data_IF_877573732592
#
_entry.id   IF_877573732592
#
_cell.length_a   1.000
_cell.length_b   1.000
_cell.length_c   1.000
_cell.angle_alpha   90.00
_cell.angle_beta   90.00
_cell.angle_gamma   90.00
#
_symmetry.space_group_name_H-M   'P 1'
#
loop_
_entity.id
_entity.type
_entity.pdbx_description
1 polymer ?
2 non-polymer ?
3 non-polymer ?
4 non-polymer ?
5 water ?
#
# COMPACT_ATOMS: atom_id res chain seq x y z
N UNK A 1 17.27 5.33 2.17
CA UNK A 1 17.30 4.11 3.03
C UNK A 1 17.14 2.80 2.27
N UNK A 2 16.47 1.82 2.90
CA UNK A 2 16.46 0.44 2.42
C UNK A 2 15.66 0.27 1.13
N UNK A 3 16.12 -0.63 0.26
CA UNK A 3 15.35 -1.02 -0.92
C UNK A 3 15.43 -2.53 -1.04
N UNK A 4 14.49 -3.12 -1.76
CA UNK A 4 14.55 -4.55 -2.04
C UNK A 4 15.69 -4.76 -3.02
N UNK A 5 16.53 -5.76 -2.77
CA UNK A 5 17.69 -6.01 -3.64
C UNK A 5 17.47 -7.25 -4.50
N UNK A 6 16.22 -7.45 -4.90
CA UNK A 6 15.82 -8.57 -5.72
C UNK A 6 14.61 -8.11 -6.54
N UNK A 7 14.32 -8.78 -7.65
CA UNK A 7 13.30 -8.33 -8.59
C UNK A 7 11.94 -9.01 -8.38
N UNK A 8 11.96 -10.22 -7.85
CA UNK A 8 10.71 -10.94 -7.58
C UNK A 8 10.33 -10.77 -6.12
N UNK A 9 9.21 -10.08 -5.92
CA UNK A 9 8.71 -9.76 -4.59
C UNK A 9 7.37 -10.47 -4.36
N UNK A 10 7.18 -11.00 -3.17
CA UNK A 10 5.93 -11.68 -2.83
C UNK A 10 5.12 -10.84 -1.86
N UNK A 11 3.80 -10.97 -1.95
CA UNK A 11 2.92 -10.40 -0.93
C UNK A 11 1.89 -11.43 -0.54
N UNK A 12 1.34 -11.22 0.65
CA UNK A 12 0.33 -12.11 1.17
C UNK A 12 -0.69 -11.27 1.87
N UNK A 13 -1.95 -11.62 1.66
CA UNK A 13 -3.03 -10.93 2.34
C UNK A 13 -3.35 -11.75 3.59
N UNK A 14 -3.04 -11.17 4.74
CA UNK A 14 -3.13 -11.84 6.03
C UNK A 14 -4.59 -12.12 6.42
N UNK A 15 -5.45 -11.16 6.12
CA UNK A 15 -6.86 -11.23 6.48
C UNK A 15 -7.60 -10.21 5.65
N UNK A 16 -8.92 -10.34 5.61
CA UNK A 16 -9.74 -9.54 4.72
C UNK A 16 -10.70 -8.66 5.48
N UNK A 17 -10.76 -7.39 5.11
CA UNK A 17 -11.75 -6.49 5.67
C UNK A 17 -13.17 -6.98 5.35
N UNK A 18 -14.07 -6.92 6.35
CA UNK A 18 -15.47 -7.23 6.11
C UNK A 18 -16.22 -6.15 5.32
N UNK A 19 -15.55 -5.02 5.05
CA UNK A 19 -16.12 -3.89 4.33
C UNK A 19 -16.35 -4.14 2.85
N UNK A 20 -15.64 -5.11 2.29
CA UNK A 20 -15.59 -5.34 0.83
C UNK A 20 -15.80 -6.80 0.48
N UNK A 21 -16.18 -7.04 -0.77
CA UNK A 21 -16.13 -8.40 -1.34
C UNK A 21 -14.67 -8.87 -1.39
N UNK A 22 -14.46 -10.14 -1.11
CA UNK A 22 -13.11 -10.72 -1.10
C UNK A 22 -12.38 -10.48 -2.42
N UNK A 23 -13.07 -10.75 -3.53
CA UNK A 23 -12.43 -10.61 -4.86
C UNK A 23 -12.03 -9.16 -5.15
N UNK A 24 -12.79 -8.22 -4.58
CA UNK A 24 -12.53 -6.79 -4.75
C UNK A 24 -11.29 -6.36 -3.94
N UNK A 25 -11.11 -6.98 -2.77
CA UNK A 25 -9.87 -6.77 -1.99
C UNK A 25 -8.66 -7.27 -2.78
N UNK A 26 -8.75 -8.50 -3.27
CA UNK A 26 -7.70 -9.05 -4.12
C UNK A 26 -7.36 -8.13 -5.29
N UNK A 27 -8.38 -7.64 -5.97
CA UNK A 27 -8.17 -6.87 -7.18
C UNK A 27 -7.57 -5.49 -6.89
N UNK A 28 -8.09 -4.81 -5.87
CA UNK A 28 -7.53 -3.51 -5.44
C UNK A 28 -6.04 -3.60 -5.14
N UNK A 29 -5.66 -4.58 -4.32
CA UNK A 29 -4.25 -4.79 -3.96
C UNK A 29 -3.41 -5.16 -5.20
N UNK A 30 -3.93 -6.03 -6.05
CA UNK A 30 -3.22 -6.43 -7.28
C UNK A 30 -2.94 -5.21 -8.15
N UNK A 31 -3.99 -4.41 -8.38
CA UNK A 31 -3.90 -3.21 -9.19
C UNK A 31 -2.91 -2.20 -8.60
N UNK A 32 -2.87 -2.11 -7.27
CA UNK A 32 -1.97 -1.18 -6.59
C UNK A 32 -0.50 -1.61 -6.76
N UNK A 33 -0.21 -2.91 -6.64
CA UNK A 33 1.13 -3.40 -6.99
C UNK A 33 1.51 -3.11 -8.47
N UNK A 34 0.57 -3.31 -9.38
CA UNK A 34 0.80 -3.06 -10.80
C UNK A 34 1.22 -1.62 -11.10
N UNK A 35 0.64 -0.66 -10.38
CA UNK A 35 1.05 0.75 -10.50
C UNK A 35 2.60 0.87 -10.40
N UNK A 36 3.18 0.17 -9.43
CA UNK A 36 4.61 0.24 -9.18
C UNK A 36 5.43 -0.65 -10.10
N UNK A 37 4.93 -1.84 -10.40
CA UNK A 37 5.66 -2.71 -11.33
C UNK A 37 5.70 -2.12 -12.77
N UNK A 38 4.76 -1.20 -13.07
CA UNK A 38 4.68 -0.54 -14.38
C UNK A 38 5.92 0.31 -14.62
N UNK A 39 6.52 0.79 -13.54
CA UNK A 39 7.56 1.84 -13.63
C UNK A 39 8.87 1.42 -12.98
N UNK A 40 9.00 0.14 -12.68
CA UNK A 40 10.24 -0.42 -12.10
C UNK A 40 10.45 -1.81 -12.70
N UNK A 41 11.60 -2.45 -12.40
CA UNK A 41 11.77 -3.85 -12.82
C UNK A 41 11.14 -4.89 -11.90
N UNK A 42 10.39 -4.44 -10.89
CA UNK A 42 9.83 -5.36 -9.91
C UNK A 42 8.68 -6.20 -10.47
N UNK A 43 8.56 -7.42 -9.96
CA UNK A 43 7.43 -8.30 -10.27
C UNK A 43 6.84 -8.73 -8.95
N UNK A 44 5.51 -8.66 -8.83
CA UNK A 44 4.84 -8.98 -7.57
C UNK A 44 3.96 -10.20 -7.74
N UNK A 45 4.05 -11.10 -6.77
CA UNK A 45 3.23 -12.32 -6.75
C UNK A 45 2.52 -12.50 -5.41
N UNK A 46 1.23 -12.78 -5.48
CA UNK A 46 0.43 -13.12 -4.30
C UNK A 46 0.66 -14.58 -3.91
N UNK A 47 1.08 -14.79 -2.67
CA UNK A 47 1.22 -16.15 -2.14
C UNK A 47 0.15 -16.36 -1.07
N UNK A 48 -0.25 -17.61 -0.86
CA UNK A 48 -1.35 -17.89 0.05
C UNK A 48 -0.93 -18.45 1.39
N UNK A 49 0.33 -18.85 1.48
CA UNK A 49 0.86 -19.51 2.66
C UNK A 49 2.32 -19.10 2.77
N UNK A 50 2.83 -19.11 4.00
CA UNK A 50 4.25 -18.89 4.21
C UNK A 50 4.62 -17.43 4.39
N UNK A 51 5.92 -17.18 4.45
CA UNK A 51 6.43 -15.85 4.72
C UNK A 51 6.52 -15.05 3.41
N UNK A 52 5.71 -14.01 3.28
CA UNK A 52 5.85 -13.08 2.15
C UNK A 52 6.83 -11.98 2.50
N UNK A 53 7.31 -11.27 1.48
CA UNK A 53 8.07 -10.04 1.66
C UNK A 53 7.12 -8.99 2.23
N UNK A 54 5.95 -8.87 1.61
CA UNK A 54 5.00 -7.82 1.99
C UNK A 54 3.74 -8.47 2.54
N UNK A 55 3.54 -8.37 3.85
CA UNK A 55 2.26 -8.80 4.45
C UNK A 55 1.25 -7.66 4.54
N UNK A 56 0.08 -7.90 3.95
CA UNK A 56 -1.04 -6.96 3.92
C UNK A 56 -1.98 -7.33 5.07
N UNK A 57 -2.20 -6.38 5.99
CA UNK A 57 -2.99 -6.65 7.20
C UNK A 57 -4.11 -5.62 7.40
N UNK A 58 -5.30 -6.08 7.79
CA UNK A 58 -6.31 -5.14 8.31
C UNK A 58 -6.40 -5.36 9.79
N UNK A 59 -6.31 -4.26 10.54
CA UNK A 59 -6.31 -4.32 12.00
C UNK A 59 -6.84 -3.01 12.58
N UNK A 60 -7.28 -3.03 13.84
CA UNK A 60 -7.74 -1.79 14.47
C UNK A 60 -7.02 -1.55 15.79
N UNK A 61 -6.94 -0.28 16.21
CA UNK A 61 -6.28 0.09 17.47
C UNK A 61 -4.89 -0.52 17.63
N UNK A 62 -4.58 -1.00 18.83
CA UNK A 62 -3.30 -1.62 19.10
C UNK A 62 -3.25 -2.97 18.40
N UNK A 63 -2.21 -3.19 17.59
CA UNK A 63 -2.13 -4.42 16.80
C UNK A 63 -0.72 -4.98 16.66
N UNK A 64 0.11 -4.72 17.66
CA UNK A 64 1.36 -5.45 17.83
C UNK A 64 2.59 -4.79 17.25
N UNK A 65 2.45 -3.55 16.79
CA UNK A 65 3.61 -2.74 16.41
C UNK A 65 3.58 -1.45 17.25
N UNK A 66 4.34 -0.43 16.87
CA UNK A 66 4.38 0.82 17.66
C UNK A 66 3.52 1.91 17.04
N UNK A 67 2.64 1.47 16.16
CA UNK A 67 1.86 2.38 15.37
C UNK A 67 0.37 2.08 15.55
N UNK A 68 -0.09 2.12 16.80
CA UNK A 68 -1.51 1.94 17.10
C UNK A 68 -2.42 2.79 16.22
N UNK A 69 -3.52 2.20 15.76
CA UNK A 69 -4.51 2.94 15.00
C UNK A 69 -5.46 3.71 15.93
N UNK A 70 -6.21 4.64 15.35
CA UNK A 70 -6.87 5.72 16.10
C UNK A 70 -8.38 5.80 15.94
N UNK A 71 -9.03 4.71 15.54
CA UNK A 71 -10.46 4.73 15.24
C UNK A 71 -10.74 5.29 13.86
N UNK A 72 -12.02 5.48 13.54
CA UNK A 72 -12.39 5.99 12.24
C UNK A 72 -11.77 7.38 12.03
N UNK A 73 -11.25 7.62 10.83
CA UNK A 73 -10.62 8.89 10.51
C UNK A 73 -9.14 8.92 10.89
N UNK A 74 -8.52 10.09 10.80
CA UNK A 74 -7.11 10.22 11.20
C UNK A 74 -6.23 9.33 10.33
N UNK A 75 -5.44 8.49 10.99
CA UNK A 75 -4.53 7.56 10.30
C UNK A 75 -5.37 6.50 9.61
N UNK A 76 -5.19 6.37 8.30
CA UNK A 76 -5.92 5.36 7.52
C UNK A 76 -5.16 4.03 7.39
N UNK A 77 -3.83 4.13 7.29
CA UNK A 77 -2.95 2.99 7.05
C UNK A 77 -1.51 3.41 7.32
N UNK A 78 -0.62 2.45 7.51
CA UNK A 78 0.84 2.73 7.55
C UNK A 78 1.57 1.49 7.04
N UNK A 79 2.84 1.64 6.70
CA UNK A 79 3.64 0.56 6.12
C UNK A 79 5.10 0.72 6.51
N UNK A 80 5.84 -0.38 6.45
CA UNK A 80 7.25 -0.39 6.83
C UNK A 80 8.11 -0.52 5.60
N UNK A 81 9.23 0.21 5.58
CA UNK A 81 10.14 0.17 4.42
C UNK A 81 10.76 -1.21 4.29
N UNK A 82 11.40 -1.48 3.13
CA UNK A 82 12.02 -2.79 2.87
C UNK A 82 12.91 -3.27 4.00
N UNK A 83 12.83 -4.57 4.27
CA UNK A 83 13.63 -5.17 5.31
C UNK A 83 13.04 -6.50 5.67
N UNK A 84 13.75 -7.22 6.54
CA UNK A 84 13.29 -8.52 7.04
C UNK A 84 12.11 -8.34 8.01
N UNK A 85 11.41 -9.43 8.30
CA UNK A 85 10.35 -9.40 9.32
C UNK A 85 9.17 -8.53 8.93
N UNK A 86 8.88 -7.53 9.76
CA UNK A 86 7.81 -6.54 9.55
C UNK A 86 8.13 -5.61 8.37
N UNK A 87 9.40 -5.56 7.99
CA UNK A 87 9.80 -4.77 6.83
C UNK A 87 8.93 -5.08 5.64
N UNK A 88 8.49 -4.04 4.95
CA UNK A 88 7.62 -4.17 3.77
C UNK A 88 6.13 -4.25 4.07
N UNK A 89 5.76 -4.54 5.32
CA UNK A 89 4.35 -4.88 5.59
C UNK A 89 3.50 -3.62 5.58
N UNK A 90 2.25 -3.76 5.14
CA UNK A 90 1.33 -2.65 5.01
C UNK A 90 0.07 -2.96 5.82
N UNK A 91 -0.28 -2.04 6.71
CA UNK A 91 -1.40 -2.25 7.63
C UNK A 91 -2.49 -1.23 7.35
N UNK A 92 -3.73 -1.71 7.29
CA UNK A 92 -4.87 -0.84 7.00
C UNK A 92 -5.80 -0.84 8.20
N UNK A 93 -6.16 0.35 8.63
CA UNK A 93 -7.04 0.54 9.79
C UNK A 93 -8.44 0.01 9.51
N UNK A 94 -8.82 -1.07 10.20
CA UNK A 94 -10.17 -1.62 10.04
C UNK A 94 -11.29 -0.68 10.48
N UNK A 95 -10.95 0.33 11.29
CA UNK A 95 -11.95 1.33 11.67
C UNK A 95 -12.34 2.28 10.53
N UNK A 96 -11.62 2.21 9.39
CA UNK A 96 -12.09 2.91 8.20
C UNK A 96 -13.09 2.01 7.49
N UNK A 97 -13.83 2.58 6.55
CA UNK A 97 -14.68 1.75 5.70
C UNK A 97 -14.13 1.72 4.29
N UNK A 98 -13.53 0.57 3.97
CA UNK A 98 -12.80 0.39 2.71
C UNK A 98 -13.78 0.14 1.57
N UNK A 99 -13.53 0.74 0.40
CA UNK A 99 -14.39 0.54 -0.79
C UNK A 99 -13.61 0.47 -2.12
N UNK A 100 -14.33 0.05 -3.15
CA UNK A 100 -13.84 0.09 -4.54
C UNK A 100 -14.11 1.44 -5.22
N UNK A 101 -14.70 2.40 -4.50
CA UNK A 101 -15.23 3.60 -5.14
C UNK A 101 -14.94 4.88 -4.35
N UNK A 102 -15.70 5.95 -4.60
CA UNK A 102 -15.44 7.25 -3.94
C UNK A 102 -15.96 7.30 -2.50
N UNK A 103 -16.80 6.34 -2.15
CA UNK A 103 -17.39 6.28 -0.80
C UNK A 103 -16.35 5.75 0.16
N UNK A 104 -16.57 5.97 1.45
CA UNK A 104 -15.60 5.58 2.49
C UNK A 104 -14.18 5.96 2.13
N UNK A 105 -13.26 5.02 2.31
CA UNK A 105 -11.84 5.20 1.94
C UNK A 105 -11.48 4.20 0.85
N UNK A 106 -10.97 4.69 -0.28
CA UNK A 106 -10.68 3.81 -1.40
C UNK A 106 -9.45 2.94 -1.13
N UNK A 107 -9.64 1.62 -1.12
CA UNK A 107 -8.54 0.69 -0.82
C UNK A 107 -7.41 0.78 -1.82
N UNK A 108 -7.75 0.71 -3.11
CA UNK A 108 -6.73 0.82 -4.15
C UNK A 108 -5.83 2.06 -3.96
N UNK A 109 -6.43 3.24 -3.83
CA UNK A 109 -5.61 4.47 -3.77
C UNK A 109 -4.71 4.51 -2.55
N UNK A 110 -5.29 4.11 -1.42
CA UNK A 110 -4.54 3.96 -0.17
C UNK A 110 -3.39 2.95 -0.32
N UNK A 111 -3.68 1.81 -0.96
CA UNK A 111 -2.68 0.74 -1.14
C UNK A 111 -1.54 1.19 -2.07
N UNK A 112 -1.84 1.99 -3.08
CA UNK A 112 -0.78 2.53 -3.94
C UNK A 112 0.23 3.28 -3.07
N UNK A 113 -0.28 4.17 -2.22
CA UNK A 113 0.55 4.97 -1.31
C UNK A 113 1.32 4.06 -0.33
N UNK A 114 0.61 3.14 0.34
CA UNK A 114 1.27 2.24 1.31
C UNK A 114 2.35 1.38 0.66
N UNK A 115 2.04 0.80 -0.49
CA UNK A 115 3.06 -0.01 -1.21
C UNK A 115 4.26 0.85 -1.62
N UNK A 116 4.02 2.13 -1.94
CA UNK A 116 5.16 3.03 -2.13
C UNK A 116 6.11 2.99 -0.94
N UNK A 117 5.54 3.08 0.27
CA UNK A 117 6.35 2.96 1.49
C UNK A 117 7.01 1.59 1.59
N UNK A 118 6.25 0.53 1.29
CA UNK A 118 6.77 -0.85 1.31
C UNK A 118 7.97 -1.04 0.37
N UNK A 119 8.07 -0.18 -0.63
CA UNK A 119 9.18 -0.23 -1.59
C UNK A 119 10.34 0.71 -1.22
N UNK A 120 10.14 1.57 -0.22
CA UNK A 120 11.21 2.49 0.22
C UNK A 120 10.92 3.98 0.06
N UNK A 121 9.78 4.32 -0.53
CA UNK A 121 9.43 5.74 -0.71
C UNK A 121 8.96 6.43 0.57
N UNK A 122 9.38 7.68 0.74
CA UNK A 122 8.85 8.52 1.81
C UNK A 122 7.76 9.44 1.27
N UNK A 123 7.35 10.42 2.07
CA UNK A 123 6.29 11.31 1.62
C UNK A 123 6.76 12.37 0.68
N UNK A 124 5.83 12.86 -0.12
CA UNK A 124 6.09 13.97 -1.03
C UNK A 124 5.42 15.23 -0.50
N UNK A 125 6.06 16.38 -0.72
CA UNK A 125 5.42 17.65 -0.36
C UNK A 125 4.44 18.16 -1.44
N UNK A 126 4.38 17.46 -2.58
CA UNK A 126 3.54 17.85 -3.73
C UNK A 126 2.14 17.25 -3.64
N UNK A 127 1.10 18.10 -3.50
CA UNK A 127 -0.26 17.59 -3.37
C UNK A 127 -0.68 16.70 -4.53
N UNK A 128 0.03 16.81 -5.65
CA UNK A 128 -0.28 16.04 -6.85
C UNK A 128 0.17 14.58 -6.77
N UNK A 129 1.11 14.31 -5.87
CA UNK A 129 1.72 12.98 -5.76
C UNK A 129 0.86 12.04 -4.92
N UNK A 130 0.88 10.75 -5.26
CA UNK A 130 0.15 9.77 -4.47
C UNK A 130 0.79 9.63 -3.08
N UNK A 131 2.09 9.93 -3.01
CA UNK A 131 2.89 9.88 -1.77
C UNK A 131 2.74 11.12 -0.88
N UNK A 132 1.88 12.05 -1.27
CA UNK A 132 1.49 13.16 -0.38
C UNK A 132 0.71 12.58 0.81
N UNK A 133 1.01 13.05 2.04
CA UNK A 133 0.43 12.41 3.24
C UNK A 133 -1.06 12.61 3.51
N UNK A 134 -1.74 13.39 2.68
CA UNK A 134 -3.18 13.60 2.85
C UNK A 134 -3.98 12.80 1.84
N UNK A 135 -4.94 12.02 2.34
CA UNK A 135 -5.82 11.26 1.45
C UNK A 135 -6.80 12.19 0.75
N UNK A 136 -6.85 12.12 -0.58
CA UNK A 136 -7.92 12.77 -1.35
C UNK A 136 -8.31 11.87 -2.49
N UNK A 137 -9.59 11.50 -2.54
CA UNK A 137 -10.05 10.64 -3.61
C UNK A 137 -9.83 11.28 -4.99
N UNK A 138 -9.33 10.47 -5.92
CA UNK A 138 -9.36 10.80 -7.34
C UNK A 138 -9.92 9.60 -8.09
N UNK A 139 -10.47 9.85 -9.26
CA UNK A 139 -11.05 8.77 -10.04
C UNK A 139 -10.00 7.66 -10.23
N UNK A 140 -10.32 6.48 -9.72
CA UNK A 140 -9.38 5.36 -9.73
C UNK A 140 -9.23 4.71 -11.10
N UNK A 141 -10.23 4.87 -11.97
CA UNK A 141 -10.21 4.27 -13.30
C UNK A 141 -9.21 4.96 -14.23
N UNK A 142 -8.90 6.21 -13.94
CA UNK A 142 -7.95 6.94 -14.76
C UNK A 142 -6.72 7.34 -13.96
N UNK A 143 -6.57 6.74 -12.78
CA UNK A 143 -5.47 7.11 -11.88
C UNK A 143 -4.12 7.00 -12.57
N UNK A 144 -3.26 7.99 -12.32
CA UNK A 144 -1.86 7.95 -12.75
C UNK A 144 -0.92 8.53 -11.69
N UNK A 145 0.26 7.92 -11.53
CA UNK A 145 1.32 8.48 -10.68
C UNK A 145 1.71 9.86 -11.18
N UNK A 146 2.12 10.74 -10.27
CA UNK A 146 2.64 12.04 -10.65
C UNK A 146 4.08 11.86 -11.09
N UNK A 147 4.61 12.88 -11.77
CA UNK A 147 6.02 12.88 -12.15
C UNK A 147 6.93 12.75 -10.92
N UNK A 148 6.55 13.43 -9.83
CA UNK A 148 7.26 13.31 -8.54
C UNK A 148 7.31 11.87 -8.00
N UNK A 149 6.17 11.16 -8.06
CA UNK A 149 6.15 9.75 -7.66
C UNK A 149 7.08 8.94 -8.54
N UNK A 150 7.02 9.15 -9.85
CA UNK A 150 7.85 8.38 -10.77
C UNK A 150 9.34 8.68 -10.57
N UNK A 151 9.68 9.95 -10.38
CA UNK A 151 11.06 10.33 -10.05
C UNK A 151 11.55 9.64 -8.77
N UNK A 152 10.72 9.68 -7.72
CA UNK A 152 11.04 9.04 -6.44
C UNK A 152 11.32 7.55 -6.56
N UNK A 153 10.42 6.82 -7.22
CA UNK A 153 10.57 5.37 -7.35
C UNK A 153 11.72 5.02 -8.26
N UNK A 154 11.93 5.84 -9.29
CA UNK A 154 13.03 5.56 -10.22
C UNK A 154 14.39 5.96 -9.64
N UNK A 155 14.39 6.76 -8.58
CA UNK A 155 15.62 6.99 -7.79
C UNK A 155 16.04 5.74 -6.98
N UNK A 156 15.08 4.86 -6.70
CA UNK A 156 15.34 3.65 -5.91
C UNK A 156 15.49 2.36 -6.73
N UNK A 157 14.77 2.27 -7.84
CA UNK A 157 14.78 1.06 -8.68
C UNK A 157 14.95 1.40 -10.14
N UNK A 158 15.46 0.43 -10.89
CA UNK A 158 15.78 0.65 -12.29
C UNK A 158 16.99 1.55 -12.30
X LIG B 1 2.21 7.54 4.07
X LIG C 1 0.64 -1.45 12.10
X LIG D 1 7.77 -8.39 5.68
X LIG E 1 -13.90 -1.45 8.38
X LIG F 1 -8.05 5.63 11.63
X LIG G 1 0.94 8.55 5.44
X LIG G 1 0.35 7.81 6.22
X LIG G 1 0.43 6.47 6.17
X LIG G 1 1.16 5.87 5.16
X LIG G 1 -0.53 8.41 7.31
X LIG G 1 -1.51 9.30 6.74
X LIG G 1 -2.84 8.71 6.11
X LIG G 1 -3.14 7.49 6.85
X LIG G 1 -3.94 9.62 6.25
X LIG G 1 -2.78 8.31 4.54
X LIG G 1 -2.57 6.97 4.18
X LIG G 1 -2.57 6.59 2.84
X LIG G 1 -2.79 7.53 1.85
X LIG G 1 -2.79 7.12 0.54
X LIG G 1 -3.29 7.95 -0.51
X LIG G 1 -3.01 8.87 2.20
X LIG G 1 -3.01 9.26 3.54
#
# INVERSE_FOLDING_TARGET
GPVWRKHYITYRINNYTPDMNREDVDYAIRKAFQVWSNVTPLKFSKINTGMADILVVFARGAHGDDHAFDGKGGILAHAFGPGSGIGGDAHFDEDEFWTTHSGGTNLFLTAVHEIGHSLGLGHSSDPKAVMFPTYKYVDINTFRLSADDIRGIQSLYG
ZN ZN
ZN ZN
CA CA
CA CA
CA CA
Z79 O4 C8 N2 O5 C7 N1 S1 O1 O2 C3 C6 C5 C4 O3 C9 C2 C1
#
